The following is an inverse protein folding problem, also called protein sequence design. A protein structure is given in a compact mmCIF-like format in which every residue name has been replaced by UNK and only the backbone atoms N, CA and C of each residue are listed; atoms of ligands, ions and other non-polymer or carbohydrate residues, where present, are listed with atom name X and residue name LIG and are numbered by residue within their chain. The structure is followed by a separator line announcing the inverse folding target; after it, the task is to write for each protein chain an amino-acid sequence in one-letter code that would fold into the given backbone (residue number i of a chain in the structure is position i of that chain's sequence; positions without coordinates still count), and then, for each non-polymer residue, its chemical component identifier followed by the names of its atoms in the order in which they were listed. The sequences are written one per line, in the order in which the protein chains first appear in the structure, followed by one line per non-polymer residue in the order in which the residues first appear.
data_IF_883155207856
#
_entry.id   IF_883155207856
#
_cell.length_a   1.000
_cell.length_b   1.000
_cell.length_c   1.000
_cell.angle_alpha   90.00
_cell.angle_beta   90.00
_cell.angle_gamma   90.00
#
_symmetry.space_group_name_H-M   'P 1'
#
loop_
_entity.id
_entity.type
_entity.pdbx_description
1 polymer ?
#
# COMPACT_ATOMS: atom_id res chain seq x y z
N UNK A 1 0.31 -39.99 58.68
CA UNK A 1 0.13 -39.09 57.31
C UNK A 1 0.89 -37.61 58.10
N UNK A 2 2.12 -37.50 57.22
CA UNK A 2 2.95 -36.10 57.46
C UNK A 2 3.46 -35.93 56.03
N UNK A 3 3.81 -34.50 55.71
CA UNK A 3 4.71 -33.76 54.92
C UNK A 3 4.56 -32.51 54.14
N UNK A 4 4.47 -32.02 54.27
CA UNK A 4 4.47 -30.52 53.48
C UNK A 4 5.91 -30.48 52.56
N UNK A 5 6.12 -30.42 51.46
CA UNK A 5 7.49 -29.92 51.04
C UNK A 5 7.48 -28.59 50.31
N UNK A 6 7.94 -27.68 50.87
CA UNK A 6 8.33 -26.44 49.52
C UNK A 6 10.16 -26.42 50.38
N UNK A 7 10.38 -26.76 48.93
CA UNK A 7 12.10 -25.83 48.75
C UNK A 7 12.58 -26.34 47.46
N UNK A 8 12.95 -25.24 46.37
CA UNK A 8 13.78 -24.68 46.02
C UNK A 8 15.11 -25.59 46.22
N UNK A 9 15.11 -25.95 44.45
CA UNK A 9 17.16 -26.11 44.30
C UNK A 9 16.83 -25.34 43.36
N UNK A 10 18.01 -24.22 43.41
CA UNK A 10 19.15 -23.80 42.18
C UNK A 10 19.93 -25.09 41.71
N UNK A 11 19.92 -24.84 40.41
CA UNK A 11 21.89 -25.58 40.19
C UNK A 11 21.72 -24.65 38.67
N UNK A 12 22.54 -23.81 38.86
CA UNK A 12 23.78 -23.10 37.81
C UNK A 12 23.69 -24.13 36.08
N UNK A 13 23.57 -23.30 35.18
CA UNK A 13 25.09 -23.31 34.14
C UNK A 13 24.50 -23.16 33.15
N UNK A 14 24.61 -22.29 32.03
CA UNK A 14 24.54 -21.92 30.70
C UNK A 14 25.84 -22.66 30.49
N UNK A 15 26.09 -22.83 29.23
CA UNK A 15 27.00 -22.70 28.28
C UNK A 15 26.75 -21.98 27.60
N UNK A 16 26.71 -20.54 27.08
CA UNK A 16 27.08 -19.53 26.07
C UNK A 16 28.31 -19.82 25.06
N UNK A 17 28.12 -20.54 23.91
CA UNK A 17 28.70 -21.05 23.19
C UNK A 17 28.65 -19.60 22.08
N UNK A 18 29.60 -19.01 21.87
CA UNK A 18 29.23 -18.10 20.90
C UNK A 18 29.64 -18.71 19.38
N UNK A 19 28.31 -18.77 18.66
CA UNK A 19 29.25 -18.36 17.38
C UNK A 19 27.91 -16.86 16.48
N UNK A 20 28.35 -16.39 16.36
CA UNK A 20 28.26 -14.81 16.67
C UNK A 20 28.59 -14.69 14.81
N UNK A 21 27.38 -15.22 14.28
CA UNK A 21 26.86 -14.49 12.77
C UNK A 21 25.34 -15.04 12.40
N UNK A 22 24.56 -15.09 13.29
CA UNK A 22 23.20 -15.19 12.80
C UNK A 22 22.40 -14.09 13.59
N UNK A 23 22.80 -13.11 14.07
CA UNK A 23 22.43 -12.00 14.61
C UNK A 23 22.05 -10.84 13.40
N UNK A 24 22.84 -10.74 12.67
CA UNK A 24 22.39 -10.19 11.70
C UNK A 24 22.06 -9.97 10.63
N UNK A 25 21.31 -11.15 10.05
CA UNK A 25 20.77 -11.28 9.09
C UNK A 25 18.97 -11.18 9.12
N UNK A 26 18.82 -10.77 10.45
CA UNK A 26 17.23 -11.05 10.85
C UNK A 26 16.64 -9.07 11.05
N UNK A 27 17.57 -8.38 10.53
CA UNK A 27 16.89 -7.18 11.15
C UNK A 27 16.42 -6.02 9.33
N UNK A 28 16.96 -7.28 8.50
CA UNK A 28 16.23 -6.86 7.00
C UNK A 28 15.06 -6.64 6.22
N UNK A 29 14.57 -7.90 6.87
CA UNK A 29 13.18 -8.38 6.49
C UNK A 29 11.77 -8.40 6.37
N UNK A 30 11.68 -6.93 7.05
CA UNK A 30 10.34 -6.27 7.22
C UNK A 30 9.97 -4.84 6.63
N UNK A 31 10.58 -4.38 5.71
CA UNK A 31 9.92 -4.05 4.73
C UNK A 31 8.71 -3.98 4.64
N UNK A 32 7.43 -3.16 4.65
CA UNK A 32 6.23 -3.23 4.45
C UNK A 32 6.07 -3.63 2.61
N UNK A 33 5.90 -4.52 1.86
CA UNK A 33 5.81 -4.70 0.46
C UNK A 33 4.21 -3.98 0.96
N UNK A 34 3.64 -3.17 0.43
CA UNK A 34 2.62 -2.65 -0.10
C UNK A 34 2.09 -2.99 -0.83
N UNK A 35 0.91 -3.37 -0.63
CA UNK A 35 0.29 -4.93 -1.39
C UNK A 35 -0.07 -3.83 -2.72
N UNK A 36 -0.02 -4.23 -3.92
CA UNK A 36 -0.45 -3.89 -5.08
C UNK A 36 -1.70 -4.40 -5.23
N UNK A 37 -2.72 -3.30 -5.18
CA UNK A 37 -4.11 -3.85 -5.43
C UNK A 37 -4.71 -3.11 -6.91
N UNK A 38 -5.15 -3.30 -7.88
CA UNK A 38 -5.95 -3.12 -8.68
C UNK A 38 -6.85 -1.99 -8.67
N UNK A 39 -6.54 -0.56 -9.66
CA UNK A 39 -6.91 0.86 -9.19
C UNK A 39 -8.35 0.39 -9.18
N UNK A 40 -9.62 0.72 -8.09
CA UNK A 40 -10.77 0.65 -8.73
C UNK A 40 -11.65 1.36 -9.36
N UNK A 41 -10.76 2.52 -9.61
CA UNK A 41 -11.35 3.55 -10.35
C UNK A 41 -11.67 3.70 -11.90
N UNK A 42 -10.66 2.88 -12.58
CA UNK A 42 -10.34 2.43 -13.52
C UNK A 42 -10.22 1.41 -13.82
N UNK A 43 -10.56 -0.18 -12.64
CA UNK A 43 -10.09 -1.04 -12.96
C UNK A 43 -8.77 -1.77 -13.31
N UNK A 44 -7.98 -1.01 -13.83
CA UNK A 44 -6.33 -1.27 -13.91
C UNK A 44 -6.24 -0.94 -15.54
N UNK A 45 -7.10 0.00 -16.31
CA UNK A 45 -7.43 0.27 -17.46
C UNK A 45 -6.41 1.59 -18.02
N UNK A 46 -6.05 2.18 -16.35
CA UNK A 46 -5.09 3.32 -16.30
C UNK A 46 -5.78 4.86 -16.49
N UNK A 47 -6.55 4.68 -17.04
CA UNK A 47 -7.32 5.91 -17.38
C UNK A 47 -9.27 5.56 -17.56
N UNK A 48 -9.95 6.82 -17.65
CA UNK A 48 -11.26 7.09 -17.87
C UNK A 48 -11.55 7.93 -19.00
N UNK A 49 -13.00 7.40 -19.53
CA UNK A 49 -13.11 9.09 -20.50
C UNK A 49 -13.83 9.84 -19.32
N UNK A 50 -13.55 11.16 -19.93
CA UNK A 50 -13.99 12.35 -19.33
C UNK A 50 -14.65 13.01 -20.10
N UNK A 51 -15.80 13.60 -19.55
CA UNK A 51 -16.86 14.82 -20.79
C UNK A 51 -16.72 15.98 -19.79
N UNK A 52 -16.00 17.38 -20.41
CA UNK A 52 -15.96 18.24 -20.32
C UNK A 52 -17.09 19.25 -20.80
N UNK A 53 -17.29 19.95 -20.24
CA UNK A 53 -18.51 20.72 -20.31
C UNK A 53 -18.63 22.22 -20.18
N UNK A 54 -18.15 23.11 -21.30
CA UNK A 54 -18.09 24.76 -22.04
C UNK A 54 -18.72 25.48 -22.46
N UNK A 55 -19.35 26.53 -21.93
CA UNK A 55 -19.47 27.80 -22.85
C UNK A 55 -19.05 28.19 -24.03
N UNK A 56 -18.73 28.65 -25.25
CA UNK A 56 -17.75 29.04 -25.47
C UNK A 56 -18.43 30.04 -26.70
N UNK A 57 -17.80 31.32 -27.34
CA UNK A 57 -18.55 32.59 -28.24
C UNK A 57 -18.22 31.75 -29.47
N UNK A 58 -19.24 31.87 -30.40
CA UNK A 58 -19.03 31.51 -31.85
C UNK A 58 -18.16 32.54 -32.27
N UNK A 59 -18.50 32.56 -33.69
CA UNK A 59 -17.91 33.63 -34.53
C UNK A 59 -18.53 34.70 -35.06
N UNK A 60 -20.21 34.69 -34.25
CA UNK A 60 -20.92 35.50 -34.27
C UNK A 60 -21.42 36.14 -33.04
N UNK A 61 -20.95 36.17 -31.84
CA UNK A 61 -20.98 36.55 -30.26
C UNK A 61 -22.00 35.78 -29.83
N UNK A 62 -22.16 34.42 -30.31
CA UNK A 62 -23.55 34.07 -29.71
C UNK A 62 -22.50 32.50 -28.57
N UNK A 63 -23.19 32.79 -27.45
CA UNK A 63 -22.83 31.82 -26.54
C UNK A 63 -23.71 30.39 -26.82
N UNK A 64 -22.58 29.63 -27.09
CA UNK A 64 -22.87 28.04 -27.76
C UNK A 64 -22.16 26.85 -26.53
N UNK A 65 -23.29 26.08 -26.20
CA UNK A 65 -22.49 24.89 -25.09
C UNK A 65 -21.66 24.07 -26.28
N UNK A 66 -20.30 23.88 -25.73
CA UNK A 66 -19.81 22.74 -26.00
C UNK A 66 -19.25 21.71 -25.45
N UNK A 67 -19.60 20.75 -25.95
CA UNK A 67 -18.97 18.92 -24.98
C UNK A 67 -18.05 17.96 -25.43
N UNK A 68 -16.80 18.21 -24.90
CA UNK A 68 -15.80 17.19 -24.95
C UNK A 68 -15.69 16.23 -24.53
N UNK A 69 -15.19 15.06 -25.42
CA UNK A 69 -15.06 13.46 -24.93
C UNK A 69 -13.55 13.26 -24.58
N UNK A 70 -12.81 13.06 -23.99
CA UNK A 70 -11.67 12.33 -24.46
C UNK A 70 -11.00 11.86 -22.80
N UNK A 71 -10.05 10.82 -23.37
CA UNK A 71 -9.49 9.85 -22.66
C UNK A 71 -7.96 10.77 -21.95
N UNK A 72 -8.06 10.60 -20.39
CA UNK A 72 -7.18 11.00 -19.64
C UNK A 72 -6.79 10.06 -18.22
N UNK A 73 -5.88 10.37 -17.83
CA UNK A 73 -5.16 9.14 -16.64
C UNK A 73 -6.05 9.57 -15.67
N UNK A 74 -6.26 7.96 -15.12
CA UNK A 74 -7.35 7.72 -13.77
C UNK A 74 -6.74 8.87 -12.54
N UNK A 75 -7.48 9.20 -11.89
CA UNK A 75 -6.95 10.10 -11.38
C UNK A 75 -7.07 9.72 -9.84
N UNK A 76 -7.83 8.23 -9.66
CA UNK A 76 -7.44 8.01 -8.55
C UNK A 76 -6.16 7.02 -8.06
N UNK A 77 -5.44 6.69 -9.55
CA UNK A 77 -3.64 5.78 -9.51
C UNK A 77 -3.14 6.99 -10.55
N UNK A 78 -3.45 7.73 -10.57
CA UNK A 78 -2.54 8.62 -11.76
C UNK A 78 -2.16 8.29 -12.97
N UNK A 79 -2.78 7.05 -13.41
CA UNK A 79 -2.53 6.51 -14.53
C UNK A 79 -1.42 5.00 -14.47
N UNK A 80 -1.09 4.57 -13.36
CA UNK A 80 -0.67 3.83 -12.51
C UNK A 80 -1.34 2.34 -12.90
N UNK A 81 -2.50 2.31 -12.77
CA UNK A 81 -3.73 1.24 -12.86
C UNK A 81 -3.60 0.20 -12.02
N UNK A 82 -2.54 0.82 -10.67
CA UNK A 82 -2.61 0.11 -9.47
C UNK A 82 -2.89 1.15 -8.12
N UNK A 83 -3.08 1.08 -6.73
CA UNK A 83 -3.05 1.60 -5.85
C UNK A 83 -2.35 0.53 -4.45
N UNK A 84 -1.35 1.71 -4.11
CA UNK A 84 -0.77 0.86 -2.59
C UNK A 84 -1.88 1.36 -1.61
N UNK A 85 -1.77 0.48 -0.87
CA UNK A 85 -2.57 0.07 0.42
C UNK A 85 -1.39 -0.13 1.71
#
# INVERSE_FOLDING_TARGET
MRGRRFTSEWSDAEPLSLTGVDTLRSVLWRWPMTEQQTCPGCAGARGTEKTEHSVETDGQGWQEPVRRTFWSPCTVCAGLGVVHQ
#
